data_IF_255225373256
#
_entry.id   IF_255225373256
#
_cell.length_a   1.000
_cell.length_b   1.000
_cell.length_c   1.000
_cell.angle_alpha   90.00
_cell.angle_beta   90.00
_cell.angle_gamma   90.00
#
_symmetry.space_group_name_H-M   'P 1'
#
loop_
_entity.id
_entity.type
_entity.pdbx_description
1 polymer ?
#
# COMPACT_ATOMS: atom_id res chain seq x y z
N UNK A 1 -23.91 -66.01 -38.94
CA UNK A 1 -25.47 -66.20 -37.83
C UNK A 1 -26.14 -64.81 -37.48
N UNK A 2 -27.34 -64.63 -38.43
CA UNK A 2 -28.35 -63.87 -37.68
C UNK A 2 -27.59 -62.44 -37.02
N UNK A 3 -27.94 -61.30 -37.81
CA UNK A 3 -28.93 -60.44 -38.87
C UNK A 3 -30.33 -59.88 -37.81
N UNK A 4 -30.58 -58.37 -38.38
CA UNK A 4 -31.78 -58.08 -38.02
C UNK A 4 -31.64 -56.90 -36.85
N UNK A 5 -32.17 -55.49 -36.60
CA UNK A 5 -32.29 -54.97 -38.16
C UNK A 5 -33.39 -53.37 -37.63
N UNK A 6 -32.96 -52.75 -38.46
CA UNK A 6 -33.22 -50.99 -38.04
C UNK A 6 -34.86 -50.69 -37.94
N UNK A 7 -35.02 -49.70 -38.59
CA UNK A 7 -35.66 -48.43 -37.26
C UNK A 7 -37.30 -47.99 -37.62
N UNK A 8 -37.34 -46.56 -37.32
CA UNK A 8 -38.43 -45.60 -37.74
C UNK A 8 -39.30 -44.52 -36.77
N UNK A 9 -39.15 -43.27 -37.27
CA UNK A 9 -39.18 -42.43 -38.02
C UNK A 9 -41.21 -41.82 -37.92
N UNK A 10 -40.92 -40.49 -37.29
CA UNK A 10 -41.73 -39.36 -38.20
C UNK A 10 -43.70 -39.18 -37.73
N UNK A 11 -43.34 -37.71 -37.26
CA UNK A 11 -45.04 -37.31 -37.42
C UNK A 11 -44.92 -36.95 -35.94
N UNK A 12 -46.09 -35.18 -35.81
CA UNK A 12 -46.64 -34.50 -36.18
C UNK A 12 -46.82 -33.23 -35.92
N UNK A 13 -46.78 -31.73 -36.48
CA UNK A 13 -47.47 -30.53 -35.99
C UNK A 13 -48.67 -30.68 -35.65
N UNK A 14 -49.59 -29.54 -34.88
CA UNK A 14 -49.26 -28.72 -35.49
C UNK A 14 -49.36 -27.10 -34.79
N UNK A 15 -49.23 -25.80 -34.66
CA UNK A 15 -49.29 -24.49 -35.66
C UNK A 15 -50.01 -23.79 -35.03
N UNK A 16 -49.69 -22.47 -35.01
CA UNK A 16 -50.59 -21.27 -34.55
C UNK A 16 -51.56 -20.96 -33.58
N UNK A 17 -51.02 -19.91 -32.69
CA UNK A 17 -51.64 -18.44 -33.24
C UNK A 17 -50.60 -17.29 -32.52
N UNK A 18 -49.79 -16.83 -33.26
CA UNK A 18 -50.16 -14.99 -33.53
C UNK A 18 -50.54 -13.69 -32.84
N UNK A 19 -49.83 -13.41 -32.44
CA UNK A 19 -50.43 -11.75 -32.22
C UNK A 19 -48.75 -11.08 -32.15
N UNK A 20 -48.03 -10.22 -32.68
CA UNK A 20 -48.83 -9.41 -33.10
C UNK A 20 -48.72 -7.79 -32.57
N UNK A 21 -47.08 -7.38 -32.36
CA UNK A 21 -47.09 -5.93 -31.61
C UNK A 21 -45.97 -5.55 -33.38
N UNK A 22 -46.35 -4.27 -33.59
CA UNK A 22 -46.04 -2.96 -35.00
C UNK A 22 -44.83 -2.73 -33.95
N UNK A 23 -44.31 -2.32 -35.39
CA UNK A 23 -42.90 -1.98 -35.82
C UNK A 23 -43.04 -0.62 -35.90
N UNK A 24 -43.03 0.59 -34.80
CA UNK A 24 -43.31 2.21 -35.17
C UNK A 24 -42.03 2.39 -35.32
N UNK A 25 -41.46 3.12 -36.55
CA UNK A 25 -40.18 3.70 -36.79
C UNK A 25 -40.09 5.04 -36.00
N UNK A 26 -39.33 5.15 -34.90
CA UNK A 26 -38.59 6.22 -34.32
C UNK A 26 -37.45 6.70 -35.05
N UNK A 27 -37.69 8.13 -35.70
CA UNK A 27 -36.62 8.82 -36.22
C UNK A 27 -35.65 8.76 -35.06
N UNK A 28 -34.47 8.18 -35.06
CA UNK A 28 -33.00 8.55 -34.03
C UNK A 28 -32.00 9.82 -34.63
N UNK A 29 -32.64 10.89 -34.46
CA UNK A 29 -31.66 11.35 -34.68
C UNK A 29 -30.63 11.86 -33.32
N UNK A 30 -29.70 11.69 -34.43
CA UNK A 30 -28.60 11.84 -33.84
C UNK A 30 -27.90 13.26 -33.20
N UNK A 31 -28.17 13.70 -32.07
CA UNK A 31 -27.82 14.86 -31.44
C UNK A 31 -26.71 14.91 -30.85
N UNK A 32 -25.10 15.00 -31.44
CA UNK A 32 -24.05 15.23 -30.83
C UNK A 32 -24.02 16.33 -29.83
N UNK A 33 -24.03 16.10 -28.62
CA UNK A 33 -24.17 17.51 -27.76
C UNK A 33 -22.69 17.45 -27.17
N UNK A 34 -21.98 17.76 -28.02
CA UNK A 34 -20.15 17.92 -27.49
C UNK A 34 -20.47 19.51 -26.11
N UNK A 35 -21.27 19.12 -25.39
CA UNK A 35 -20.88 19.77 -24.28
C UNK A 35 -19.81 20.24 -23.83
N UNK A 36 -19.16 21.83 -23.07
CA UNK A 36 -17.97 21.60 -23.16
C UNK A 36 -17.39 21.17 -21.84
N UNK A 37 -16.47 20.12 -21.57
CA UNK A 37 -15.93 20.27 -20.20
C UNK A 37 -15.79 21.61 -19.22
N UNK A 38 -16.56 21.17 -17.94
CA UNK A 38 -15.96 22.35 -17.13
C UNK A 38 -15.01 22.76 -16.54
N UNK A 39 -15.00 23.84 -16.67
CA UNK A 39 -13.55 24.82 -16.72
C UNK A 39 -13.54 24.93 -15.16
N UNK A 40 -12.64 24.47 -14.21
CA UNK A 40 -12.44 24.63 -13.53
C UNK A 40 -11.80 26.38 -13.06
N UNK A 41 -12.59 26.75 -12.19
CA UNK A 41 -12.49 28.18 -12.08
C UNK A 41 -11.38 28.24 -10.56
N UNK A 42 -10.10 28.75 -10.89
CA UNK A 42 -9.60 29.39 -10.07
C UNK A 42 -10.19 30.82 -9.31
N UNK A 43 -10.50 30.17 -8.02
CA UNK A 43 -11.61 30.77 -6.89
C UNK A 43 -9.50 31.07 -5.79
N UNK A 44 -8.95 31.94 -6.21
CA UNK A 44 -8.31 32.62 -5.20
C UNK A 44 -8.68 32.81 -4.13
N UNK A 45 -8.44 31.74 -3.02
CA UNK A 45 -8.86 32.56 -1.63
C UNK A 45 -7.41 33.87 -1.50
N UNK A 46 -8.05 34.33 -0.98
CA UNK A 46 -7.27 35.89 -0.33
C UNK A 46 -6.42 35.10 0.14
N UNK A 47 -5.17 35.32 0.36
CA UNK A 47 -3.84 34.91 1.22
C UNK A 47 -4.39 35.53 2.70
N UNK A 48 -4.04 34.45 4.12
CA UNK A 48 -4.04 34.85 5.52
C UNK A 48 -2.26 35.73 5.42
N UNK A 49 -2.69 36.75 6.42
CA UNK A 49 -1.60 37.82 6.31
C UNK A 49 -0.62 36.72 7.31
N UNK A 50 0.82 36.89 7.31
CA UNK A 50 1.81 36.17 7.59
C UNK A 50 1.72 36.89 9.90
N UNK A 51 1.72 36.49 10.43
CA UNK A 51 1.89 37.30 11.92
C UNK A 51 3.62 37.46 11.70
N UNK A 52 3.46 38.92 11.91
CA UNK A 52 5.11 39.88 12.52
C UNK A 52 5.71 39.19 13.60
N UNK A 53 7.53 39.17 13.45
CA UNK A 53 7.70 38.45 14.19
C UNK A 53 7.71 39.36 15.78
N UNK A 54 7.68 39.08 16.58
CA UNK A 54 7.75 39.61 17.76
C UNK A 54 8.77 39.48 18.21
N UNK A 55 9.55 41.23 18.83
CA UNK A 55 10.58 41.14 19.66
C UNK A 55 10.69 40.79 20.59
N UNK A 56 11.63 39.80 21.47
CA UNK A 56 11.94 39.79 22.98
C UNK A 56 11.73 41.30 23.91
N UNK A 57 11.11 41.28 24.56
CA UNK A 57 11.62 42.30 25.87
C UNK A 57 11.86 41.37 26.73
N UNK A 58 13.09 42.38 27.57
CA UNK A 58 13.75 42.06 28.59
C UNK A 58 12.93 42.59 29.98
N UNK A 59 13.29 41.44 31.05
CA UNK A 59 12.93 42.66 32.13
C UNK A 59 12.69 40.71 32.89
N UNK A 60 13.14 40.65 34.19
CA UNK A 60 13.99 41.22 35.42
C UNK A 60 13.66 40.23 36.82
N UNK A 61 15.26 39.91 37.14
CA UNK A 61 14.99 39.00 38.17
C UNK A 61 14.21 38.20 39.39
N UNK A 62 13.97 36.71 39.23
CA UNK A 62 13.76 36.75 40.57
C UNK A 62 14.44 35.23 40.97
N UNK A 63 15.11 35.02 41.83
CA UNK A 63 16.07 33.69 42.13
C UNK A 63 15.29 33.45 43.04
N UNK A 64 15.13 32.02 43.26
CA UNK A 64 14.71 31.11 44.16
C UNK A 64 15.39 29.60 44.51
N UNK A 65 16.69 29.76 45.32
CA UNK A 65 18.08 29.01 45.41
C UNK A 65 17.30 27.15 44.96
N UNK A 66 18.14 27.27 44.16
CA UNK A 66 17.67 25.18 43.75
C UNK A 66 19.19 24.71 44.36
N UNK A 67 18.76 23.86 45.60
CA UNK A 67 19.32 22.83 45.96
C UNK A 67 19.75 21.79 45.09
N UNK A 68 21.24 21.00 44.57
CA UNK A 68 21.63 20.39 44.24
C UNK A 68 21.14 18.64 44.36
N UNK A 69 20.31 18.57 44.04
CA UNK A 69 20.08 16.94 44.50
C UNK A 69 21.35 15.74 43.82
N UNK A 70 21.28 15.04 45.16
CA UNK A 70 22.35 13.83 45.04
C UNK A 70 22.77 13.45 43.68
N UNK A 71 24.07 13.34 43.25
CA UNK A 71 24.21 12.96 42.09
C UNK A 71 23.80 11.07 42.27
N UNK A 72 23.12 10.61 41.28
CA UNK A 72 22.84 9.08 41.14
C UNK A 72 23.68 8.79 39.96
N UNK A 73 24.87 8.06 40.94
CA UNK A 73 25.61 6.79 39.99
C UNK A 73 24.82 6.23 39.01
N UNK A 74 25.52 6.22 37.43
CA UNK A 74 24.34 4.89 37.09
C UNK A 74 24.38 3.98 36.97
N UNK A 75 23.20 3.17 37.13
CA UNK A 75 23.49 1.82 37.11
C UNK A 75 23.95 1.30 35.96
N UNK A 76 24.61 0.23 36.21
CA UNK A 76 25.08 -0.82 34.94
C UNK A 76 24.20 -0.95 34.58
N UNK A 77 23.58 -1.34 33.16
CA UNK A 77 22.91 -2.22 32.52
C UNK A 77 22.65 -3.77 33.31
N UNK A 78 22.45 -4.41 33.79
CA UNK A 78 21.88 -5.80 34.32
C UNK A 78 21.56 -6.52 32.78
N UNK A 79 22.73 -7.12 32.32
CA UNK A 79 22.37 -8.13 31.22
C UNK A 79 21.70 -9.05 31.94
N UNK A 80 19.92 -8.77 30.88
CA UNK A 80 19.10 -9.68 31.24
C UNK A 80 19.44 -11.07 30.89
N UNK A 81 19.35 -12.00 31.20
CA UNK A 81 19.69 -13.48 30.67
C UNK A 81 19.00 -14.17 29.55
N UNK A 82 19.62 -13.92 28.73
CA UNK A 82 18.95 -14.70 27.21
C UNK A 82 18.70 -16.15 27.30
N UNK A 83 17.14 -15.85 27.26
CA UNK A 83 16.27 -16.47 27.91
C UNK A 83 16.22 -17.35 26.13
N UNK A 84 17.54 -18.39 25.73
CA UNK A 84 17.29 -19.02 24.62
C UNK A 84 16.35 -20.36 25.11
N UNK A 85 15.00 -20.26 24.75
CA UNK A 85 14.13 -21.02 24.37
C UNK A 85 13.54 -21.66 23.31
N UNK A 86 13.45 -22.98 23.38
CA UNK A 86 12.58 -23.38 22.23
C UNK A 86 11.16 -22.67 22.00
N UNK A 87 10.90 -21.91 20.45
CA UNK A 87 9.93 -20.87 20.38
C UNK A 87 8.51 -22.55 20.36
N UNK A 88 8.05 -22.37 21.65
CA UNK A 88 6.65 -22.88 21.52
C UNK A 88 5.65 -22.01 20.72
N UNK A 89 5.08 -22.59 20.18
CA UNK A 89 3.76 -21.54 19.57
C UNK A 89 2.69 -21.02 20.31
N UNK A 90 3.27 -19.65 20.44
CA UNK A 90 2.31 -18.81 21.77
C UNK A 90 1.53 -18.17 21.04
N UNK A 91 -0.03 -19.16 20.34
CA UNK A 91 -1.18 -18.76 19.98
C UNK A 91 -2.07 -17.92 21.06
N UNK A 92 -2.03 -16.89 20.71
CA UNK A 92 -2.90 -15.42 21.28
C UNK A 92 -3.93 -16.58 22.05
N UNK A 93 -4.06 -16.86 23.32
CA UNK A 93 -5.33 -17.50 24.20
C UNK A 93 -6.60 -16.94 23.77
N UNK A 94 -7.63 -16.95 23.13
CA UNK A 94 -8.92 -16.55 23.02
C UNK A 94 -9.50 -16.41 24.30
N UNK A 95 -10.16 -15.38 25.12
CA UNK A 95 -10.53 -14.98 26.13
C UNK A 95 -12.43 -14.99 25.63
N UNK A 96 -13.22 -15.25 26.21
CA UNK A 96 -14.66 -14.84 25.85
C UNK A 96 -14.39 -13.15 25.24
N UNK A 97 -15.22 -13.01 24.83
CA UNK A 97 -15.52 -11.64 23.48
C UNK A 97 -16.05 -10.68 24.09
N UNK A 98 -15.28 -9.97 24.23
CA UNK A 98 -15.97 -8.77 25.32
C UNK A 98 -16.97 -7.58 24.56
N UNK A 99 -17.58 -6.66 24.60
CA UNK A 99 -18.08 -5.80 23.60
C UNK A 99 -16.91 -4.92 22.79
N UNK A 100 -17.13 -4.89 21.47
CA UNK A 100 -15.65 -4.06 21.01
C UNK A 100 -15.43 -3.00 21.16
N UNK A 101 -14.08 -2.59 21.36
CA UNK A 101 -13.76 -1.41 21.15
C UNK A 101 -13.43 -0.65 19.80
N UNK A 102 -14.06 0.50 19.22
CA UNK A 102 -13.84 0.95 18.37
C UNK A 102 -12.91 1.72 17.40
N UNK A 103 -12.63 1.79 16.54
CA UNK A 103 -10.97 2.81 16.03
C UNK A 103 -11.64 3.02 14.48
N UNK A 104 -11.85 4.59 14.49
CA UNK A 104 -12.17 5.58 13.00
C UNK A 104 -10.86 5.71 12.69
N UNK A 105 -10.32 5.21 11.69
CA UNK A 105 -9.31 5.83 10.47
C UNK A 105 -9.92 6.64 9.58
N UNK A 106 -8.73 7.42 9.15
CA UNK A 106 -8.98 8.59 7.51
C UNK A 106 -7.71 8.06 6.84
N UNK A 107 -8.10 7.68 5.70
CA UNK A 107 -7.02 7.52 4.64
C UNK A 107 -7.48 8.03 3.09
N UNK A 108 -6.48 8.86 2.15
CA UNK A 108 -6.72 8.52 0.96
C UNK A 108 -6.64 7.97 -0.62
N UNK A 109 -7.33 7.55 -0.93
CA UNK A 109 -6.81 6.79 -1.90
C UNK A 109 -7.67 7.52 -3.18
N UNK A 110 -6.58 7.26 -4.03
CA UNK A 110 -7.58 8.03 -5.56
C UNK A 110 -8.17 9.53 -5.88
N UNK A 111 -7.20 10.37 -4.60
CA UNK A 111 -7.78 11.73 -4.33
C UNK A 111 -9.14 11.63 -3.43
N UNK A 112 -9.92 10.47 -2.97
CA UNK A 112 -10.90 10.87 -2.13
C UNK A 112 -10.06 10.07 -0.85
N UNK A 113 -10.78 10.80 -0.23
CA UNK A 113 -10.95 11.02 1.93
C UNK A 113 -11.96 9.96 2.20
N UNK A 114 -11.23 8.69 2.62
CA UNK A 114 -11.90 7.34 3.26
C UNK A 114 -12.22 8.13 4.85
N UNK A 115 -13.25 7.34 5.42
CA UNK A 115 -13.46 7.10 6.60
C UNK A 115 -13.98 5.90 7.06
N UNK A 116 -13.16 4.81 7.81
CA UNK A 116 -14.24 3.72 8.70
C UNK A 116 -13.45 3.48 9.89
N UNK A 117 -14.56 3.12 10.17
CA UNK A 117 -14.78 2.57 12.26
C UNK A 117 -14.81 1.04 11.78
N UNK A 118 -13.70 0.72 12.45
CA UNK A 118 -12.94 -0.75 12.58
C UNK A 118 -13.25 -0.93 14.31
N UNK A 119 -14.18 -2.39 14.21
CA UNK A 119 -14.83 -2.92 15.34
C UNK A 119 -13.28 -3.65 16.20
N UNK A 120 -12.73 -3.44 16.99
CA UNK A 120 -11.67 -4.35 17.72
C UNK A 120 -12.23 -4.97 18.74
N UNK A 121 -11.91 -6.72 18.82
CA UNK A 121 -11.93 -7.35 20.18
C UNK A 121 -11.08 -6.68 20.92
N UNK A 122 -11.53 -6.17 22.14
CA UNK A 122 -11.15 -5.84 23.23
C UNK A 122 -10.19 -6.70 24.10
N UNK A 123 -10.73 -7.92 24.22
CA UNK A 123 -10.04 -9.48 24.75
C UNK A 123 -8.85 -10.07 23.88
N UNK A 124 -9.17 -9.75 22.63
CA UNK A 124 -8.26 -10.22 21.63
C UNK A 124 -7.10 -9.24 22.12
N UNK A 125 -7.22 -8.33 21.67
CA UNK A 125 -6.40 -6.91 22.10
C UNK A 125 -5.35 -7.11 23.52
N UNK A 126 -6.44 -7.55 24.25
CA UNK A 126 -5.62 -7.79 25.72
C UNK A 126 -5.00 -9.18 25.76
N UNK A 127 -5.43 -10.43 25.53
CA UNK A 127 -4.62 -11.22 25.23
C UNK A 127 -3.75 -11.75 24.43
N UNK A 128 -3.33 -10.43 23.43
CA UNK A 128 -2.29 -10.35 22.16
C UNK A 128 -1.32 -9.42 23.17
N UNK A 129 -1.69 -8.63 24.15
CA UNK A 129 -0.85 -7.08 24.57
C UNK A 129 0.10 -8.28 25.96
N UNK A 130 -0.91 -9.49 26.48
CA UNK A 130 0.16 -10.25 27.82
C UNK A 130 0.35 -11.87 26.89
N UNK A 131 0.69 -11.92 25.55
CA UNK A 131 1.23 -12.96 25.18
C UNK A 131 2.35 -12.90 25.44
N UNK A 132 3.30 -14.08 25.36
CA UNK A 132 4.31 -14.06 25.57
C UNK A 132 5.62 -13.93 24.82
N UNK A 133 4.99 -13.47 23.74
CA UNK A 133 5.78 -12.85 22.55
C UNK A 133 6.02 -11.64 22.97
N UNK A 134 5.62 -10.93 23.99
CA UNK A 134 6.10 -9.37 24.36
C UNK A 134 7.78 -9.59 25.22
N UNK A 135 8.14 -10.52 25.49
CA UNK A 135 9.34 -10.60 26.12
C UNK A 135 10.41 -11.47 25.60
N UNK A 136 10.11 -12.21 24.05
CA UNK A 136 11.37 -12.98 23.41
C UNK A 136 12.29 -12.05 22.59
N UNK A 137 13.59 -12.54 23.26
CA UNK A 137 14.58 -11.64 21.89
C UNK A 137 14.80 -12.89 21.02
N UNK A 138 14.70 -12.64 19.98
CA UNK A 138 14.85 -13.05 18.36
C UNK A 138 15.79 -13.17 17.72
N UNK A 139 16.64 -14.30 17.50
CA UNK A 139 17.80 -14.47 16.58
C UNK A 139 17.36 -14.11 15.11
N UNK A 140 18.13 -13.27 14.78
CA UNK A 140 17.63 -13.00 13.20
C UNK A 140 17.22 -14.13 12.27
N UNK A 141 18.12 -15.08 12.21
CA UNK A 141 17.99 -16.27 11.76
C UNK A 141 16.33 -17.06 11.62
N UNK A 142 16.11 -17.17 13.19
CA UNK A 142 14.25 -17.27 13.75
C UNK A 142 13.44 -16.59 13.23
N UNK A 143 13.52 -14.96 12.48
CA UNK A 143 12.85 -14.20 12.38
C UNK A 143 11.75 -14.90 11.44
N UNK A 144 12.29 -15.38 10.53
CA UNK A 144 10.91 -16.02 9.53
C UNK A 144 9.95 -16.78 9.92
N UNK A 145 10.34 -17.78 10.88
CA UNK A 145 10.13 -18.55 12.01
C UNK A 145 9.05 -18.11 12.64
N UNK A 146 9.59 -17.00 13.51
CA UNK A 146 8.80 -16.13 14.21
C UNK A 146 7.14 -15.50 13.66
N UNK A 147 7.79 -14.63 12.15
CA UNK A 147 6.91 -13.92 11.68
C UNK A 147 5.62 -14.59 11.21
N UNK A 148 5.98 -16.03 10.35
CA UNK A 148 5.22 -17.17 10.36
C UNK A 148 3.98 -17.36 11.35
N UNK A 149 4.41 -17.91 12.34
CA UNK A 149 3.45 -18.17 13.44
C UNK A 149 2.64 -16.46 13.87
N UNK A 150 2.87 -15.93 14.03
CA UNK A 150 2.33 -14.36 14.50
C UNK A 150 0.92 -14.30 13.20
N UNK A 151 1.60 -14.44 11.76
CA UNK A 151 0.50 -14.70 10.63
C UNK A 151 -0.17 -15.43 11.11
N UNK A 152 0.56 -17.00 11.32
CA UNK A 152 -1.04 -18.11 11.31
C UNK A 152 -1.63 -18.20 12.10
N UNK A 153 -1.78 -17.27 13.29
CA UNK A 153 -2.35 -17.46 14.95
C UNK A 153 -4.39 -18.04 14.17
N UNK A 154 -4.50 -18.62 14.66
CA UNK A 154 -6.06 -18.79 14.33
C UNK A 154 -6.39 -17.87 15.18
N UNK A 155 -6.57 -16.96 16.31
CA UNK A 155 -6.85 -16.12 17.54
C UNK A 155 -7.12 -14.56 16.64
N UNK A 156 -6.12 -14.46 15.42
CA UNK A 156 -6.58 -13.52 14.63
C UNK A 156 -7.32 -13.87 13.29
N UNK A 157 -8.09 -14.63 12.83
CA UNK A 157 -8.91 -14.56 12.20
C UNK A 157 -10.34 -14.27 12.18
N UNK A 158 -11.10 -13.69 13.28
CA UNK A 158 -12.08 -13.42 13.59
C UNK A 158 -11.61 -11.79 13.66
N UNK A 159 -10.83 -11.56 13.85
CA UNK A 159 -10.30 -10.37 14.15
C UNK A 159 -10.61 -10.04 12.29
N UNK A 160 -9.80 -10.21 11.57
CA UNK A 160 -9.79 -10.21 10.00
C UNK A 160 -10.73 -10.38 9.72
N UNK A 161 -11.85 -10.95 9.74
CA UNK A 161 -13.25 -11.26 9.69
C UNK A 161 -13.82 -9.56 9.72
N UNK A 162 -13.66 -8.89 11.00
CA UNK A 162 -14.39 -7.97 11.48
C UNK A 162 -13.76 -7.03 10.52
N UNK A 163 -12.36 -6.97 10.47
CA UNK A 163 -12.07 -5.16 9.72
C UNK A 163 -12.32 -5.67 7.97
N UNK A 164 -12.16 -6.54 7.69
CA UNK A 164 -12.22 -6.98 5.90
C UNK A 164 -14.23 -6.65 5.91
N UNK A 165 -14.59 -6.74 6.36
CA UNK A 165 -15.98 -6.45 6.57
C UNK A 165 -16.79 -4.96 5.93
N UNK A 166 -15.72 -4.77 6.77
CA UNK A 166 -15.73 -2.96 7.24
C UNK A 166 -15.30 -2.09 6.10
N UNK A 167 -14.07 -2.85 5.71
CA UNK A 167 -13.39 -2.40 4.69
C UNK A 167 -14.04 -2.85 3.61
N UNK A 168 -14.65 -3.76 3.19
CA UNK A 168 -15.25 -4.72 1.80
C UNK A 168 -16.79 -3.47 1.68
N UNK A 169 -17.30 -2.87 2.77
CA UNK A 169 -18.11 -2.23 2.64
C UNK A 169 -18.14 -0.88 2.18
N UNK A 170 -16.50 -0.25 1.74
CA UNK A 170 -16.32 0.91 0.93
C UNK A 170 -15.63 0.41 -0.45
N UNK A 171 -15.56 -1.06 -0.37
CA UNK A 171 -15.51 -1.22 -1.64
C UNK A 171 -16.51 -0.86 -2.94
N UNK A 172 -17.41 -0.24 -2.55
CA UNK A 172 -18.67 -0.05 -3.25
C UNK A 172 -18.91 1.31 -3.20
N UNK A 173 -18.82 2.35 -3.68
CA UNK A 173 -19.26 3.72 -3.91
C UNK A 173 -19.62 4.25 -4.87
N UNK A 174 -20.76 5.69 -4.97
CA UNK A 174 -21.49 6.05 -5.86
C UNK A 174 -21.17 5.14 -7.48
N UNK A 175 -22.63 4.04 -7.02
CA UNK A 175 -22.33 3.26 -8.41
C UNK A 175 -21.33 1.98 -8.89
N UNK A 176 -20.28 2.74 -7.99
CA UNK A 176 -18.65 1.75 -9.12
C UNK A 176 -18.53 1.06 -7.21
N UNK A 177 -17.71 -0.66 -8.35
CA UNK A 177 -17.32 -1.03 -6.90
C UNK A 177 -16.01 -1.13 -7.56
N UNK A 178 -15.11 -1.34 -7.03
CA UNK A 178 -13.48 -1.33 -6.99
C UNK A 178 -12.82 -3.20 -7.33
N UNK A 179 -12.52 -2.94 -8.71
CA UNK A 179 -12.16 -4.28 -9.14
C UNK A 179 -11.07 -4.54 -8.37
N UNK A 180 -10.42 -6.10 -8.31
CA UNK A 180 -9.75 -6.93 -7.40
C UNK A 180 -8.36 -6.06 -7.44
N UNK A 181 -7.68 -5.59 -8.15
CA UNK A 181 -6.65 -4.85 -8.05
C UNK A 181 -6.54 -3.36 -7.53
N UNK A 182 -7.73 -2.63 -7.96
CA UNK A 182 -8.28 -1.44 -7.36
C UNK A 182 -8.51 -1.58 -5.50
N UNK A 183 -9.05 -2.95 -5.13
CA UNK A 183 -9.53 -3.02 -3.74
C UNK A 183 -7.69 -3.28 -2.76
N UNK A 184 -7.02 -4.43 -3.97
CA UNK A 184 -5.72 -4.19 -3.22
C UNK A 184 -4.61 -3.18 -2.87
N UNK A 185 -5.34 -2.17 -4.17
CA UNK A 185 -4.54 -1.14 -3.74
C UNK A 185 -5.23 -0.15 -2.90
N UNK A 186 -6.22 -0.41 -2.60
CA UNK A 186 -7.15 0.45 -1.43
C UNK A 186 -7.16 -0.05 -0.48
N UNK A 187 -6.58 -1.23 0.07
CA UNK A 187 -6.30 -2.29 1.25
C UNK A 187 -4.68 -1.76 1.78
N UNK A 188 -3.80 -1.68 0.53
CA UNK A 188 -2.49 -1.27 0.67
C UNK A 188 -2.54 0.43 1.32
N UNK A 189 -2.87 1.31 0.51
CA UNK A 189 -3.19 2.22 0.57
C UNK A 189 -3.74 2.86 2.38
N UNK A 190 -5.32 2.16 2.64
CA UNK A 190 -5.03 1.84 4.32
C UNK A 190 -4.00 1.88 5.19
N UNK A 191 -3.08 0.39 4.74
CA UNK A 191 -2.05 0.20 5.39
C UNK A 191 -1.13 1.18 5.58
N UNK A 192 -0.38 1.88 4.51
CA UNK A 192 0.51 2.76 4.47
C UNK A 192 0.09 3.55 5.27
N UNK A 193 -1.11 4.72 5.32
CA UNK A 193 -1.20 5.27 5.86
C UNK A 193 -2.00 5.08 7.75
N UNK A 194 -1.87 4.44 8.37
CA UNK A 194 -1.47 3.58 9.34
C UNK A 194 -0.10 4.19 10.05
N UNK A 195 -0.37 5.47 11.36
CA UNK A 195 1.16 5.81 11.63
C UNK A 195 2.09 5.09 12.08
N UNK A 196 3.44 5.25 11.40
CA UNK A 196 4.69 4.64 11.57
C UNK A 196 5.30 5.17 12.79
N UNK A 197 5.51 4.26 13.69
CA UNK A 197 6.27 4.46 15.09
C UNK A 197 7.73 3.95 14.79
N UNK A 198 8.29 4.77 15.29
CA UNK A 198 10.19 4.55 15.87
C UNK A 198 9.75 2.67 16.34
N UNK A 199 11.15 2.08 15.71
CA UNK A 199 11.40 0.79 16.29
C UNK A 199 11.45 0.34 17.99
N UNK A 200 10.54 -0.20 18.57
CA UNK A 200 10.43 0.01 20.15
C UNK A 200 9.07 -0.91 20.22
N UNK A 201 10.11 -2.54 21.11
CA UNK A 201 9.75 -3.36 21.79
C UNK A 201 9.76 -4.16 20.54
N UNK A 202 9.36 -5.65 20.85
CA UNK A 202 9.24 -7.34 19.89
C UNK A 202 7.49 -6.70 19.23
N UNK A 203 7.74 -7.39 18.25
CA UNK A 203 6.67 -7.53 17.40
C UNK A 203 5.03 -7.75 17.71
N UNK A 204 4.28 -6.42 17.64
CA UNK A 204 3.25 -6.88 17.98
C UNK A 204 1.89 -7.07 17.05
N UNK A 205 1.16 -7.71 17.63
CA UNK A 205 0.04 -8.61 16.71
C UNK A 205 -0.86 -7.70 15.77
N UNK A 206 -1.43 -8.14 14.52
CA UNK A 206 -2.09 -6.90 13.85
C UNK A 206 -3.66 -6.24 14.65
N UNK A 207 -4.04 -6.86 15.72
CA UNK A 207 -4.90 -6.63 16.24
C UNK A 207 -4.66 -5.34 17.38
N UNK A 208 -2.92 -5.18 17.39
CA UNK A 208 -2.71 -3.89 18.47
C UNK A 208 -2.47 -3.22 17.33
N UNK A 209 -1.75 -3.47 16.64
CA UNK A 209 -1.99 -2.58 15.38
C UNK A 209 -2.59 -1.54 15.09
N UNK A 210 -3.96 -2.34 15.03
CA UNK A 210 -5.23 -1.90 14.54
C UNK A 210 -5.57 -0.82 15.85
N UNK A 211 -5.89 -1.53 16.96
CA UNK A 211 -6.09 -0.92 18.27
C UNK A 211 -5.59 0.43 18.97
N UNK A 212 -3.89 0.55 18.74
CA UNK A 212 -2.99 1.27 18.72
C UNK A 212 -3.09 3.00 18.37
N UNK A 213 -3.74 2.10 16.69
CA UNK A 213 -4.12 3.47 15.55
C UNK A 213 -1.81 3.71 15.34
N UNK A 214 -1.65 2.40 15.21
CA UNK A 214 -0.01 3.34 14.89
C UNK A 214 0.56 1.75 15.11
N UNK A 215 1.76 1.14 13.96
CA UNK A 215 2.72 0.26 13.82
C UNK A 215 4.39 0.22 13.61
N UNK A 216 5.40 -0.67 13.77
CA UNK A 216 6.44 -0.54 12.74
C UNK A 216 6.34 -1.13 11.40
N UNK A 217 7.44 -0.68 10.49
CA UNK A 217 6.95 -0.91 8.92
C UNK A 217 6.60 -2.69 9.33
N UNK A 218 7.17 -3.35 9.75
CA UNK A 218 7.21 -4.75 9.94
C UNK A 218 5.64 -5.33 10.53
N UNK A 219 5.23 -4.59 11.64
CA UNK A 219 4.16 -5.42 11.95
C UNK A 219 3.49 -4.47 11.20
N UNK A 220 3.07 -3.53 10.51
CA UNK A 220 2.44 -3.23 9.35
C UNK A 220 2.17 -4.09 8.29
N UNK A 221 3.08 -4.75 7.84
CA UNK A 221 3.46 -5.54 6.55
C UNK A 221 2.95 -7.16 7.00
N UNK A 222 2.72 -7.54 8.32
CA UNK A 222 2.40 -8.42 9.26
C UNK A 222 0.96 -8.45 8.72
N UNK A 223 0.11 -7.02 8.86
CA UNK A 223 -1.27 -6.72 9.15
C UNK A 223 -1.58 -6.55 7.23
N UNK A 224 -1.06 -6.19 6.62
CA UNK A 224 -0.95 -5.78 5.44
C UNK A 224 -1.44 -7.43 4.22
N UNK A 225 -0.18 -8.05 4.43
CA UNK A 225 -0.18 -8.96 4.10
C UNK A 225 -1.04 -10.03 4.49
N UNK A 226 -1.43 -10.74 5.64
CA UNK A 226 -2.63 -11.18 6.12
C UNK A 226 -4.26 -10.35 5.44
N UNK A 227 -4.51 -9.70 5.76
CA UNK A 227 -5.57 -8.94 5.11
C UNK A 227 -5.65 -9.31 3.98
N UNK A 228 -4.69 -8.99 3.63
CA UNK A 228 -4.67 -9.66 1.56
C UNK A 228 -5.12 -10.82 1.30
N UNK A 229 -4.40 -11.74 2.37
CA UNK A 229 -4.61 -13.46 2.44
C UNK A 229 -5.97 -13.95 2.75
N UNK A 230 -6.90 -13.05 3.56
CA UNK A 230 -7.95 -13.41 3.71
C UNK A 230 -8.64 -12.49 3.36
N UNK A 231 -8.54 -11.62 1.97
CA UNK A 231 -9.49 -11.23 1.11
C UNK A 231 -9.30 -12.19 -0.28
N UNK A 232 -8.59 -12.94 -0.12
CA UNK A 232 -8.21 -14.14 -0.91
C UNK A 232 -6.81 -13.87 -2.07
N UNK A 233 -6.30 -12.60 -1.69
CA UNK A 233 -4.87 -12.78 -2.77
C UNK A 233 -4.21 -13.66 -2.71
N UNK A 234 -3.17 -13.77 -3.51
CA UNK A 234 -2.20 -15.10 -2.96
C UNK A 234 -1.26 -13.80 -2.52
N UNK A 235 -0.83 -14.03 -1.51
CA UNK A 235 0.69 -13.14 -1.01
C UNK A 235 1.40 -13.62 -0.16
N UNK A 236 2.31 -13.30 0.51
CA UNK A 236 3.65 -14.16 1.32
C UNK A 236 3.75 -12.50 2.33
N UNK A 237 4.61 -12.85 3.28
CA UNK A 237 5.95 -12.29 3.97
C UNK A 237 7.10 -12.25 3.20
N UNK A 238 7.96 -11.09 2.94
CA UNK A 238 9.37 -11.34 2.48
C UNK A 238 9.96 -10.66 3.37
N UNK A 239 10.90 -11.87 4.48
CA UNK A 239 11.27 -11.38 5.76
C UNK A 239 12.70 -10.80 5.46
N UNK A 240 13.20 -10.42 5.74
CA UNK A 240 15.00 -10.35 5.51
C UNK A 240 15.29 -9.56 6.79
N UNK A 241 15.94 -10.75 7.44
CA UNK A 241 17.12 -11.11 8.62
C UNK A 241 18.16 -10.25 8.49
N UNK A 242 18.86 -9.88 7.61
CA UNK A 242 19.98 -8.94 7.59
C UNK A 242 19.72 -7.78 7.59
N UNK A 243 18.22 -7.73 7.60
CA UNK A 243 18.07 -6.00 7.70
C UNK A 243 17.15 -6.01 9.41
N UNK A 244 16.73 -7.00 10.00
CA UNK A 244 15.44 -7.04 10.69
C UNK A 244 14.56 -6.57 9.91
N UNK A 245 14.14 -6.75 8.44
CA UNK A 245 13.20 -5.97 8.07
C UNK A 245 12.01 -7.13 7.55
N UNK A 246 10.72 -6.41 7.68
CA UNK A 246 9.90 -7.60 6.76
C UNK A 246 8.86 -6.39 5.93
N UNK A 247 8.50 -6.89 4.73
CA UNK A 247 7.64 -6.66 3.90
C UNK A 247 6.56 -7.55 3.65
N UNK A 248 5.09 -6.87 3.18
CA UNK A 248 3.88 -7.40 2.34
C UNK A 248 4.67 -8.19 1.03
N UNK A 249 4.10 -9.31 0.77
CA UNK A 249 4.32 -9.34 -0.73
C UNK A 249 3.21 -10.28 -1.35
N UNK A 250 2.93 -9.50 -2.83
CA UNK A 250 1.92 -10.21 -3.37
C UNK A 250 2.27 -10.78 -4.94
N UNK A 251 1.75 -12.07 -5.19
CA UNK A 251 1.67 -12.50 -6.61
C UNK A 251 1.38 -12.08 -7.61
N UNK A 252 2.46 -12.13 -8.46
CA UNK A 252 2.32 -11.34 -9.93
C UNK A 252 2.46 -12.32 -11.05
N UNK A 253 2.13 -12.51 -11.79
CA UNK A 253 2.54 -12.83 -13.44
C UNK A 253 2.80 -11.89 -14.18
N UNK A 254 4.54 -12.57 -14.66
CA UNK A 254 5.52 -11.75 -15.65
C UNK A 254 4.88 -12.30 -16.90
N UNK A 255 4.57 -11.00 -17.68
CA UNK A 255 4.15 -10.71 -19.16
C UNK A 255 5.79 -11.02 -19.97
N UNK A 256 6.76 -10.29 -18.78
CA UNK A 256 7.91 -9.93 -19.60
C UNK A 256 9.16 -10.55 -18.58
N UNK A 257 10.37 -10.87 -19.34
CA UNK A 257 11.66 -11.69 -18.45
C UNK A 257 12.56 -10.62 -17.83
N UNK A 258 12.37 -9.48 -17.61
CA UNK A 258 13.18 -8.68 -17.28
C UNK A 258 12.31 -7.18 -16.74
N UNK A 259 12.01 -7.23 -16.11
CA UNK A 259 10.95 -5.90 -15.28
C UNK A 259 12.52 -5.07 -14.45
N UNK A 260 11.99 -3.78 -14.40
CA UNK A 260 13.24 -3.08 -13.59
C UNK A 260 12.68 -2.91 -12.19
N UNK A 261 11.81 -4.03 -12.04
CA UNK A 261 11.88 -3.96 -10.23
C UNK A 261 12.43 -5.37 -10.15
N UNK A 262 12.90 -5.70 -8.45
CA UNK A 262 13.31 -6.77 -7.75
C UNK A 262 11.89 -7.25 -8.09
N UNK A 263 12.06 -9.20 -8.09
CA UNK A 263 11.19 -9.99 -7.95
C UNK A 263 11.45 -10.73 -6.64
N UNK A 264 10.68 -10.91 -6.05
CA UNK A 264 11.10 -12.13 -4.89
C UNK A 264 10.42 -13.62 -5.15
N UNK A 265 10.77 -14.51 -4.90
CA UNK A 265 10.85 -15.81 -5.26
C UNK A 265 10.58 -16.75 -4.58
N UNK A 266 9.51 -17.94 -4.37
CA UNK A 266 9.40 -19.12 -3.50
C UNK A 266 9.93 -20.48 -3.73
N UNK A 267 10.27 -20.35 -4.96
CA UNK A 267 10.79 -21.01 -6.35
C UNK A 267 9.41 -21.46 -7.06
N UNK A 268 8.11 -21.45 -6.62
CA UNK A 268 6.85 -21.82 -7.39
C UNK A 268 5.92 -20.49 -7.97
N UNK A 269 6.31 -19.50 -6.90
CA UNK A 269 5.68 -18.44 -7.41
C UNK A 269 6.76 -17.10 -6.88
N UNK A 270 6.27 -16.60 -7.82
CA UNK A 270 6.78 -14.59 -7.74
C UNK A 270 6.52 -13.57 -7.51
N UNK A 271 6.91 -12.71 -6.66
CA UNK A 271 6.05 -11.61 -5.55
C UNK A 271 6.63 -10.69 -5.65
N UNK A 272 5.68 -9.41 -5.78
CA UNK A 272 6.31 -8.17 -5.79
C UNK A 272 6.15 -7.65 -4.63
N UNK A 273 7.19 -7.10 -4.12
CA UNK A 273 7.60 -5.97 -2.72
C UNK A 273 6.33 -5.18 -2.59
N UNK A 274 5.73 -4.70 -1.25
CA UNK A 274 4.41 -3.80 -0.72
C UNK A 274 5.44 -3.14 -0.11
N UNK A 275 5.62 -1.73 0.07
CA UNK A 275 5.98 -1.12 1.04
C UNK A 275 5.14 -0.50 2.06
N UNK A 276 4.94 -0.83 3.38
CA UNK A 276 4.05 -0.81 4.46
C UNK A 276 4.93 0.51 4.77
N UNK A 277 5.46 1.45 4.78
CA UNK A 277 5.93 2.04 5.66
C UNK A 277 5.68 3.57 5.37
N UNK A 278 5.60 3.72 3.82
CA UNK A 278 5.21 4.91 2.85
C UNK A 278 4.26 4.54 1.93
N UNK A 279 3.45 5.98 1.59
CA UNK A 279 2.62 6.06 0.78
C UNK A 279 3.32 5.82 -0.89
N UNK A 280 3.85 4.10 -1.30
CA UNK A 280 4.48 3.99 -2.66
C UNK A 280 3.30 2.80 -3.14
N UNK A 281 3.98 3.24 -4.57
CA UNK A 281 3.75 2.28 -5.38
C UNK A 281 3.48 0.60 -4.96
N UNK A 282 3.06 -0.38 -5.21
CA UNK A 282 3.36 -2.00 -5.31
C UNK A 282 4.68 -2.04 -6.04
N UNK A 283 5.55 -2.63 -5.54
CA UNK A 283 7.34 -2.89 -6.56
C UNK A 283 8.02 -1.82 -5.61
N UNK A 284 7.63 -0.55 -5.81
CA UNK A 284 8.99 0.07 -5.60
C UNK A 284 9.74 -0.04 -3.81
N UNK A 285 10.44 -0.19 -3.45
CA UNK A 285 11.13 -0.43 -2.31
C UNK A 285 12.28 1.23 -1.90
N UNK A 286 12.39 0.94 -0.46
CA UNK A 286 13.30 2.01 -0.25
C UNK A 286 14.93 2.16 -0.87
N UNK A 287 15.70 3.50 -1.54
CA UNK A 287 16.76 3.12 -2.13
C UNK A 287 17.46 2.20 -1.28
N UNK A 288 18.73 1.87 -1.66
CA UNK A 288 19.57 0.68 -1.12
C UNK A 288 19.07 -0.82 -0.67
N UNK A 289 17.91 -0.76 -0.82
CA UNK A 289 16.98 -2.18 -1.06
C UNK A 289 17.32 -2.98 -2.12
N UNK A 290 17.77 -2.36 -2.97
CA UNK A 290 18.75 -3.33 -4.25
C UNK A 290 19.99 -4.38 -3.71
N UNK A 291 20.41 -4.01 -2.73
CA UNK A 291 21.70 -4.52 -2.40
C UNK A 291 21.40 -5.65 -1.21
N UNK A 292 20.51 -5.88 -0.86
CA UNK A 292 19.76 -6.73 0.25
C UNK A 292 19.82 -8.18 -0.38
N UNK A 293 20.52 -8.86 0.50
CA UNK A 293 20.12 -10.53 0.34
C UNK A 293 18.76 -11.27 0.14
N UNK A 294 18.75 -12.18 -0.47
CA UNK A 294 17.31 -12.59 -0.98
C UNK A 294 16.60 -13.10 0.56
N UNK A 295 15.47 -12.74 0.69
CA UNK A 295 14.62 -12.68 2.02
C UNK A 295 13.87 -14.18 2.20
N UNK A 296 13.56 -14.07 3.05
CA UNK A 296 12.97 -15.61 3.40
C UNK A 296 11.45 -15.03 2.83
N UNK A 297 11.02 -15.80 1.95
CA UNK A 297 9.35 -15.94 1.41
C UNK A 297 8.70 -16.82 2.20
N UNK A 298 7.74 -16.29 2.71
CA UNK A 298 6.74 -16.91 3.58
C UNK A 298 5.66 -16.69 2.94
N UNK A 299 4.72 -17.61 1.87
CA UNK A 299 3.38 -17.98 1.44
C UNK A 299 2.20 -17.67 1.76
N UNK A 300 1.38 -17.05 2.50
CA UNK A 300 -0.01 -16.38 3.71
C UNK A 300 -1.04 -16.99 2.80
N UNK A 301 -1.80 -17.96 3.75
CA UNK A 301 -3.30 -18.45 3.21
C UNK A 301 -3.08 -19.13 1.98
N UNK A 302 -4.34 -19.04 0.85
CA UNK A 302 -4.49 -20.17 0.38
C UNK A 302 -5.66 -19.39 -1.31
N UNK A 303 -5.06 -17.72 -0.91
CA UNK A 303 -5.71 -16.63 -1.94
C UNK A 303 -5.21 -17.09 -3.47
N UNK A 304 -5.93 -16.88 -4.32
CA UNK A 304 -5.39 -17.13 -5.52
C UNK A 304 -5.44 -16.07 -6.81
N UNK A 305 -5.83 -14.75 -5.90
CA UNK A 305 -6.41 -13.45 -6.71
C UNK A 305 -5.15 -13.27 -6.84
N UNK A 306 -4.16 -12.78 -7.85
CA UNK A 306 -3.53 -12.30 -8.44
C UNK A 306 -3.46 -10.41 -8.72
N UNK A 307 -1.92 -9.90 -8.31
CA UNK A 307 -2.09 -8.42 -8.73
C UNK A 307 -1.78 -8.33 -10.38
N UNK A 308 -2.61 -7.88 -11.05
CA UNK A 308 -2.35 -7.56 -13.00
C UNK A 308 -2.14 -6.56 -13.40
N UNK A 309 -1.64 -5.63 -12.01
CA UNK A 309 -1.59 -3.85 -13.34
C UNK A 309 0.07 -3.97 -13.22
N UNK A 310 0.65 -4.77 -13.02
CA UNK A 310 2.63 -5.49 -12.88
C UNK A 310 3.19 -4.45 -14.40
N UNK A 311 2.43 -4.70 -15.70
CA UNK A 311 3.09 -4.39 -16.84
C UNK A 311 2.92 -2.76 -16.65
N UNK A 312 2.12 -2.12 -15.86
CA UNK A 312 1.51 -0.81 -15.88
C UNK A 312 2.69 0.26 -14.69
N UNK A 313 2.79 -0.73 -13.41
CA UNK A 313 3.71 -0.50 -12.71
C UNK A 313 5.29 -0.36 -13.59
N UNK A 314 5.71 -1.06 -14.38
CA UNK A 314 6.72 -1.73 -15.04
C UNK A 314 6.82 -0.57 -16.33
N UNK A 315 6.20 0.08 -16.58
CA UNK A 315 5.90 1.67 -17.55
C UNK A 315 6.33 2.44 -16.48
N UNK A 316 5.92 2.98 -15.53
CA UNK A 316 6.01 4.43 -14.34
C UNK A 316 7.43 4.06 -13.97
N UNK A 317 7.91 2.73 -13.84
CA UNK A 317 9.03 2.45 -13.18
C UNK A 317 10.16 2.41 -14.09
N UNK A 318 10.09 2.22 -15.34
CA UNK A 318 10.87 2.46 -16.66
C UNK A 318 11.34 4.02 -16.63
N UNK A 319 9.63 5.15 -16.73
CA UNK A 319 9.80 6.31 -17.52
C UNK A 319 10.79 7.44 -16.23
N UNK A 320 9.88 6.70 -14.92
CA UNK A 320 10.85 7.35 -13.68
C UNK A 320 12.41 7.30 -13.69
N UNK A 321 13.07 6.15 -14.13
CA UNK A 321 14.21 6.38 -13.75
C UNK A 321 14.66 7.32 -15.29
N UNK A 322 14.37 7.06 -16.50
CA UNK A 322 13.95 8.49 -17.36
C UNK A 322 14.43 9.40 -16.70
N UNK A 323 13.34 10.07 -16.07
CA UNK A 323 13.31 11.42 -16.11
C UNK A 323 14.58 11.55 -14.14
N UNK A 324 14.97 10.67 -14.01
CA UNK A 324 15.71 10.57 -12.66
C UNK A 324 17.08 10.77 -13.36
N UNK A 325 17.25 10.04 -14.31
CA UNK A 325 18.95 10.16 -15.62
C UNK A 325 18.36 11.53 -16.37
N UNK A 326 17.29 12.16 -16.66
CA UNK A 326 17.78 13.56 -17.68
C UNK A 326 17.67 14.59 -16.32
N UNK A 327 17.13 14.30 -15.02
CA UNK A 327 17.73 15.83 -13.95
C UNK A 327 18.92 15.53 -13.81
N UNK A 328 19.49 14.14 -13.53
CA UNK A 328 21.11 14.29 -13.85
C UNK A 328 21.54 14.68 -14.30
N UNK A 329 21.16 14.83 -15.70
CA UNK A 329 22.22 15.50 -16.53
C UNK A 329 22.16 16.73 -16.73
N UNK A 330 20.71 17.55 -16.45
CA UNK A 330 20.73 18.81 -16.12
C UNK A 330 21.16 19.64 -15.27
N UNK A 331 21.36 18.58 -14.26
CA UNK A 331 21.89 19.12 -13.03
C UNK A 331 23.47 19.10 -13.28
N UNK A 332 24.33 18.53 -13.74
CA UNK A 332 25.57 18.81 -14.17
C UNK A 332 26.08 19.14 -15.36
N UNK A 333 25.13 19.63 -16.24
CA UNK A 333 25.12 20.89 -16.91
C UNK A 333 24.72 21.96 -16.49
N UNK A 334 24.07 22.37 -15.81
CA UNK A 334 23.83 23.57 -14.31
C UNK A 334 25.34 23.65 -13.90
N UNK A 335 26.29 22.55 -13.15
CA UNK A 335 27.16 22.72 -12.04
C UNK A 335 28.29 23.38 -12.96
N UNK A 336 28.43 22.31 -14.42
CA UNK A 336 29.45 22.97 -15.19
C UNK A 336 29.32 24.84 -16.09
N UNK A 337 27.90 24.65 -15.61
CA UNK A 337 27.64 26.32 -16.34
C UNK A 337 27.18 27.24 -15.52
N UNK A 338 28.15 27.22 -13.80
CA UNK A 338 27.77 27.47 -12.65
C UNK A 338 26.47 28.16 -12.58
N UNK A 339 25.45 27.23 -12.45
CA UNK A 339 24.56 26.95 -12.05
C UNK A 339 23.48 28.18 -13.20
N UNK A 340 23.78 28.44 -14.38
CA UNK A 340 23.56 28.71 -15.51
C UNK A 340 22.67 27.99 -16.41
N UNK A 341 21.63 27.79 -16.49
CA UNK A 341 20.67 27.22 -17.64
C UNK A 341 19.67 27.66 -18.55
N UNK A 342 19.56 27.10 -19.85
CA UNK A 342 18.55 28.19 -20.61
C UNK A 342 17.25 28.20 -19.34
N UNK A 343 16.17 28.62 -19.89
CA UNK A 343 14.83 28.59 -19.51
C UNK A 343 14.27 27.48 -19.62
N UNK A 344 14.16 27.14 -20.88
CA UNK A 344 13.67 25.77 -21.08
C UNK A 344 14.56 24.54 -20.33
N UNK A 345 15.72 24.78 -20.19
CA UNK A 345 16.54 23.51 -19.82
C UNK A 345 16.20 23.47 -17.82
N UNK A 346 15.68 25.19 -17.62
CA UNK A 346 15.33 24.90 -16.11
C UNK A 346 14.23 25.27 -15.96
N UNK A 347 13.12 24.85 -16.80
CA UNK A 347 11.61 24.44 -16.50
C UNK A 347 11.93 23.23 -16.69
N UNK A 348 12.52 22.38 -17.74
CA UNK A 348 12.29 20.90 -17.36
C UNK A 348 13.33 20.22 -16.23
N UNK A 349 14.06 21.04 -15.75
CA UNK A 349 14.72 20.51 -14.67
C UNK A 349 13.73 20.67 -13.28
N UNK A 350 12.98 21.37 -13.13
CA UNK A 350 11.31 21.64 -12.78
C UNK A 350 10.79 20.69 -12.54
N UNK A 351 10.23 20.24 -13.60
CA UNK A 351 8.72 19.55 -14.01
C UNK A 351 9.76 18.22 -13.59
N UNK A 352 10.89 18.00 -14.06
CA UNK A 352 11.55 16.32 -13.89
C UNK A 352 11.30 15.91 -12.57
N UNK A 353 11.95 17.14 -11.38
CA UNK A 353 12.30 16.79 -10.27
C UNK A 353 10.86 17.20 -9.52
N UNK A 354 9.64 17.40 -9.68
CA UNK A 354 8.57 17.64 -9.64
C UNK A 354 7.73 16.24 -9.42
N UNK A 355 7.77 15.91 -10.85
CA UNK A 355 7.05 14.48 -11.10
C UNK A 355 7.80 13.37 -10.25
N UNK A 356 9.42 13.11 -9.88
CA UNK A 356 9.66 13.06 -9.38
C UNK A 356 9.28 12.60 -8.24
N UNK A 357 9.54 13.18 -7.55
CA UNK A 357 9.43 13.56 -6.35
C UNK A 357 7.68 13.46 -5.35
N UNK A 358 6.69 13.31 -6.27
CA UNK A 358 5.72 13.19 -6.71
C UNK A 358 5.14 11.69 -7.15
N UNK A 359 6.28 10.95 -7.63
CA UNK A 359 5.82 9.64 -8.42
C UNK A 359 6.17 8.55 -6.99
N UNK A 360 7.39 9.08 -6.53
CA UNK A 360 8.24 8.14 -5.29
C UNK A 360 7.09 8.21 -4.12
N UNK A 361 6.03 9.24 -3.91
CA UNK A 361 5.68 9.38 -2.88
C UNK A 361 4.26 9.57 -2.89
N UNK A 362 3.94 8.44 -4.00
CA UNK A 362 2.10 8.38 -4.08
C UNK A 362 2.43 6.90 -4.09
N UNK A 363 0.67 6.40 -3.85
CA UNK A 363 0.79 4.96 -4.07
C UNK A 363 -0.68 4.98 -4.93
N UNK A 364 -0.74 6.08 -5.61
CA UNK A 364 -2.01 6.24 -7.00
C UNK A 364 -1.35 6.03 -7.98
N UNK A 365 -1.14 5.02 -8.86
CA UNK A 365 -0.66 4.16 -9.82
C UNK A 365 -1.31 5.32 -11.07
N UNK A 366 -2.47 5.36 -11.16
CA UNK A 366 -3.29 6.53 -11.83
C UNK A 366 -2.42 7.67 -12.13
N UNK A 367 -2.50 8.42 -10.73
CA UNK A 367 -2.34 9.84 -10.69
C UNK A 367 -0.61 9.83 -11.12
N UNK A 368 0.26 8.46 -11.06
CA UNK A 368 1.30 8.65 -11.00
C UNK A 368 1.73 8.59 -12.60
N UNK A 369 1.06 7.73 -13.27
CA UNK A 369 1.24 7.88 -14.94
C UNK A 369 1.05 9.54 -15.52
N UNK A 370 -0.40 9.94 -15.23
CA UNK A 370 -0.49 11.11 -15.41
C UNK A 370 0.33 12.60 -15.27
N UNK A 371 1.18 12.36 -14.32
CA UNK A 371 2.06 13.15 -13.54
C UNK A 371 3.23 13.16 -14.58
N UNK A 372 3.61 11.68 -14.96
CA UNK A 372 4.71 11.17 -15.60
C UNK A 372 4.55 11.72 -17.14
N UNK A 373 3.39 11.74 -17.82
CA UNK A 373 2.44 12.12 -18.99
C UNK A 373 2.79 14.02 -19.31
N UNK A 374 2.30 14.88 -18.04
CA UNK A 374 2.63 15.66 -17.93
C UNK A 374 4.16 16.35 -18.50
N UNK A 375 4.71 15.53 -17.17
CA UNK A 375 5.98 15.98 -17.49
C UNK A 375 6.97 15.70 -18.67
N UNK A 376 6.63 14.83 -19.72
CA UNK A 376 7.18 15.33 -21.22
C UNK A 376 6.34 15.74 -22.31
N UNK A 377 5.43 16.43 -21.83
CA UNK A 377 4.64 17.28 -22.90
C UNK A 377 5.19 18.48 -23.30
N UNK A 378 6.04 19.96 -22.08
CA UNK A 378 6.64 20.47 -22.27
C UNK A 378 7.55 20.41 -24.21
N UNK A 379 7.99 18.73 -23.78
CA UNK A 379 9.73 18.74 -24.33
C UNK A 379 9.73 18.17 -25.73
N UNK A 380 8.25 17.57 -25.71
CA UNK A 380 7.62 17.52 -27.28
C UNK A 380 7.37 18.57 -28.13
N UNK A 381 6.89 19.48 -27.50
CA UNK A 381 6.36 20.46 -28.19
C UNK A 381 7.93 20.99 -28.96
N UNK A 382 8.45 21.30 -28.12
CA UNK A 382 10.02 21.88 -28.56
C UNK A 382 10.61 21.35 -29.39
N UNK A 383 10.34 19.99 -29.83
CA UNK A 383 11.24 19.36 -30.86
C UNK A 383 10.61 19.39 -32.17
N UNK A 384 8.74 19.80 -32.20
CA UNK A 384 8.11 19.72 -33.44
C UNK A 384 8.44 21.22 -33.99
N UNK A 385 9.04 22.13 -33.37
CA UNK A 385 8.96 23.51 -34.08
C UNK A 385 10.43 23.14 -34.34
N UNK A 386 11.08 22.31 -34.98
CA UNK A 386 12.69 22.01 -35.51
C UNK A 386 11.82 21.56 -36.44
N UNK A 387 11.66 21.76 -37.68
CA UNK A 387 11.28 21.51 -39.15
C UNK A 387 11.05 22.54 -40.00
#
# INVERSE_FOLDING_TARGET
MKQYGAPVSYACLPALILAGFIVTAGCFTLLTDEGPLPRYLNSRAPASPMPTPVEPSVDDESQVPITPDPVETPATPGVLPAVSGTYNPLYVTVLPRDAPGYRTYTFRYRGIDYEVTLPVNQSLYRAANESANRNIIIDSKELGVFYSRMADDPAMRPFYDDISRELGRLRYRDGKTLLDDEYLEFLVSFVQQIPTESVSRTPRYPVEVVYDMKGTPEEKAILLANLLAHEGYDTALLVFPGKQHAAAGVRIHLSTRNPFFRIFSDGKRDYMYIDSSANRLIGMYPDGFDAIPEPVVIPLGEGAILYTKIDTIATIMHDLKTIKINTEALQEKADKANGTLSADDYAALQSYVTTYNFVISTNDRLAALEAIQESELPHHSACLSCN
#
